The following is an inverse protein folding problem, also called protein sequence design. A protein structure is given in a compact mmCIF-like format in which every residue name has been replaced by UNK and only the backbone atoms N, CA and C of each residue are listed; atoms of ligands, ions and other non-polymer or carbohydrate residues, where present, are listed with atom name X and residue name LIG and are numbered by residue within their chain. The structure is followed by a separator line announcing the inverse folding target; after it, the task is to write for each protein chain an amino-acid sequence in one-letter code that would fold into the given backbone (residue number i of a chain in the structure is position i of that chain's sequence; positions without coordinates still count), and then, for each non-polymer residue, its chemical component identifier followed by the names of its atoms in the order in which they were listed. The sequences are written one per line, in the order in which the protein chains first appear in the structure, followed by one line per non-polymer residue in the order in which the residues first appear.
data_IF_535700614806
#
_entry.id   IF_535700614806
#
_cell.length_a   1.000
_cell.length_b   1.000
_cell.length_c   1.000
_cell.angle_alpha   90.00
_cell.angle_beta   90.00
_cell.angle_gamma   90.00
#
_symmetry.space_group_name_H-M   'P 1'
#
loop_
_entity.id
_entity.type
_entity.pdbx_description
1 polymer ?
#
# COMPACT_ATOMS: atom_id res chain seq x y z
N UNK A 1 6.65 -17.11 3.16
CA UNK A 1 7.13 -15.46 3.71
C UNK A 1 7.78 -14.91 3.39
N UNK A 2 7.77 -13.94 2.62
CA UNK A 2 8.88 -13.37 1.68
C UNK A 2 9.67 -12.02 2.50
N UNK A 3 10.88 -12.63 3.30
CA UNK A 3 11.49 -11.39 3.65
C UNK A 3 12.57 -10.74 2.89
N UNK A 4 12.17 -9.59 2.54
CA UNK A 4 13.11 -8.74 1.79
C UNK A 4 14.50 -8.00 2.58
N UNK A 5 15.94 -8.14 1.68
CA UNK A 5 17.08 -7.40 2.69
C UNK A 5 17.37 -6.90 1.31
N UNK A 6 17.02 -5.23 1.33
CA UNK A 6 17.33 -4.42 -0.28
C UNK A 6 18.25 -3.23 0.79
N UNK A 7 19.70 -3.43 0.02
CA UNK A 7 20.81 -2.56 0.30
C UNK A 7 20.89 -0.98 -0.61
N UNK A 8 20.44 0.39 0.03
CA UNK A 8 20.34 1.31 -0.93
C UNK A 8 21.44 2.02 -0.43
N UNK A 9 21.73 3.03 -1.22
CA UNK A 9 23.17 4.15 -1.27
C UNK A 9 23.23 4.95 0.06
N UNK A 10 21.60 5.09 0.71
CA UNK A 10 21.51 6.07 2.15
C UNK A 10 20.37 4.92 3.22
N UNK A 11 20.75 3.65 3.10
CA UNK A 11 20.26 3.00 3.67
C UNK A 11 19.76 1.84 3.34
N UNK A 12 19.39 1.14 4.47
CA UNK A 12 19.03 -0.53 4.15
C UNK A 12 17.36 -0.93 4.60
N UNK A 13 17.08 -1.34 3.79
CA UNK A 13 15.34 -1.79 3.65
C UNK A 13 15.30 -3.01 4.21
N UNK A 14 14.60 -3.47 5.29
CA UNK A 14 14.01 -4.75 5.26
C UNK A 14 12.39 -4.73 5.71
N UNK A 15 11.80 -5.95 4.71
CA UNK A 15 10.26 -6.17 4.83
C UNK A 15 9.72 -7.56 4.67
N UNK A 16 9.00 -7.40 6.01
CA UNK A 16 9.10 -9.44 6.82
C UNK A 16 7.59 -9.53 6.30
N UNK A 17 6.41 -8.48 5.51
CA UNK A 17 5.19 -8.93 5.49
C UNK A 17 4.09 -7.95 5.35
N UNK A 18 4.80 -7.95 7.27
CA UNK A 18 3.79 -7.12 7.78
C UNK A 18 4.62 -5.17 8.26
N UNK A 19 6.11 -5.51 8.36
CA UNK A 19 6.24 -4.03 8.76
C UNK A 19 7.69 -3.97 7.39
N UNK A 20 8.11 -2.34 7.19
CA UNK A 20 8.98 -1.71 6.57
C UNK A 20 9.98 -1.37 7.84
N UNK A 21 11.71 -1.58 7.80
CA UNK A 21 12.21 -1.43 8.48
C UNK A 21 13.17 -0.56 7.46
N UNK A 22 13.61 0.33 8.22
CA UNK A 22 14.55 1.08 7.11
C UNK A 22 16.15 1.19 8.37
N UNK A 23 17.09 0.69 8.17
CA UNK A 23 17.97 1.02 8.63
C UNK A 23 19.09 2.45 8.19
N UNK A 24 19.01 3.09 9.11
CA UNK A 24 20.78 4.13 8.86
C UNK A 24 21.69 3.88 9.03
N UNK A 25 22.80 3.43 8.75
CA UNK A 25 24.18 3.13 9.15
C UNK A 25 25.16 3.16 7.94
N UNK A 26 25.98 3.98 8.22
CA UNK A 26 27.37 4.00 7.21
C UNK A 26 27.87 2.95 6.81
N UNK A 27 29.12 3.29 5.89
CA UNK A 27 29.76 1.94 4.77
C UNK A 27 29.97 0.55 5.94
N UNK A 28 29.66 0.59 7.00
CA UNK A 28 30.05 -0.67 7.88
C UNK A 28 28.34 -1.53 8.03
N UNK A 29 28.22 -1.81 7.70
CA UNK A 29 27.13 -3.05 8.35
C UNK A 29 26.69 -3.72 9.51
N UNK A 30 27.39 -2.68 10.72
CA UNK A 30 27.13 -3.16 12.07
C UNK A 30 26.67 -1.95 12.42
N UNK A 31 25.26 -2.48 13.16
CA UNK A 31 24.87 -1.21 14.10
C UNK A 31 25.21 -0.92 15.07
N UNK A 32 25.73 0.39 15.00
CA UNK A 32 26.80 1.42 15.77
C UNK A 32 25.43 1.40 16.95
N UNK A 33 25.83 1.52 17.75
CA UNK A 33 24.71 2.48 19.51
C UNK A 33 24.62 3.75 18.77
N UNK A 34 23.72 3.88 17.80
CA UNK A 34 23.35 5.72 17.75
C UNK A 34 23.37 5.61 16.24
N UNK A 35 22.61 4.47 15.66
CA UNK A 35 22.32 3.79 14.34
C UNK A 35 20.63 4.32 13.91
N UNK A 36 20.31 5.03 14.06
CA UNK A 36 18.78 5.49 13.23
C UNK A 36 18.13 4.32 12.96
N UNK A 37 17.26 3.55 13.27
CA UNK A 37 16.22 2.92 12.90
C UNK A 37 14.95 3.26 12.65
N UNK A 38 13.82 3.66 11.69
CA UNK A 38 12.88 3.52 11.24
C UNK A 38 12.16 2.39 10.95
N UNK A 39 11.16 1.82 11.75
CA UNK A 39 10.01 1.02 11.84
C UNK A 39 8.58 1.70 11.49
N UNK A 40 8.14 1.00 10.25
CA UNK A 40 7.12 1.44 9.50
C UNK A 40 6.20 0.09 9.23
N UNK A 41 5.14 0.16 10.51
CA UNK A 41 4.14 -1.19 10.34
C UNK A 41 3.29 -0.65 9.05
N UNK A 42 2.95 -1.84 8.38
CA UNK A 42 2.56 -1.73 6.91
C UNK A 42 1.28 -0.99 7.08
N UNK A 43 0.72 -1.04 7.65
CA UNK A 43 -1.03 -0.29 8.29
C UNK A 43 -0.67 1.31 8.69
N UNK A 44 0.54 1.82 8.80
CA UNK A 44 1.25 3.07 8.92
C UNK A 44 1.52 3.81 7.45
N UNK A 45 1.77 3.40 6.24
CA UNK A 45 1.82 3.67 5.24
C UNK A 45 0.62 3.51 4.04
N UNK A 46 0.64 4.74 3.35
CA UNK A 46 -0.37 5.08 2.93
C UNK A 46 -0.26 4.94 0.80
N UNK A 47 1.20 5.24 0.98
CA UNK A 47 1.90 5.10 -0.18
C UNK A 47 3.35 5.13 -0.13
N UNK A 48 3.94 4.29 -1.54
CA UNK A 48 5.47 4.21 -2.00
C UNK A 48 5.19 4.80 -3.00
N UNK A 49 6.40 6.03 -3.07
CA UNK A 49 6.77 7.05 -4.16
C UNK A 49 8.00 6.19 -4.51
N UNK A 50 7.44 6.33 -5.97
CA UNK A 50 8.52 5.39 -6.73
C UNK A 50 9.85 6.84 -7.25
N UNK A 51 10.57 6.33 -7.37
CA UNK A 51 11.60 7.02 -8.47
C UNK A 51 12.52 6.35 -8.94
N UNK A 52 12.82 6.00 -10.27
CA UNK A 52 13.60 4.92 -10.92
C UNK A 52 14.97 5.67 -11.22
N UNK A 53 16.09 5.13 -10.88
CA UNK A 53 16.99 5.55 -11.28
C UNK A 53 17.42 5.76 -12.99
N UNK A 54 18.13 6.66 -13.09
CA UNK A 54 18.80 6.84 -14.32
C UNK A 54 19.74 7.14 -14.80
N UNK A 55 20.07 8.35 -15.30
CA UNK A 55 21.49 9.74 -15.20
C UNK A 55 21.73 10.09 -13.21
N UNK A 56 20.75 10.24 -12.48
CA UNK A 56 20.69 10.41 -11.07
C UNK A 56 20.36 9.06 -10.21
N UNK A 57 20.77 8.84 -8.71
CA UNK A 57 20.07 8.22 -8.21
C UNK A 57 18.39 8.40 -8.29
N UNK A 58 18.11 6.68 -7.97
CA UNK A 58 16.59 6.76 -7.67
C UNK A 58 16.33 6.35 -6.23
N UNK A 59 15.09 6.68 -5.72
CA UNK A 59 14.42 6.89 -4.62
C UNK A 59 13.21 5.67 -4.25
N UNK A 60 13.15 5.39 -3.12
CA UNK A 60 12.11 4.90 -2.67
C UNK A 60 11.29 5.59 -1.70
N UNK A 61 9.93 5.99 -1.65
CA UNK A 61 10.03 6.92 -0.63
C UNK A 61 8.35 6.40 0.22
N UNK A 62 8.36 6.27 1.29
CA UNK A 62 7.34 5.31 1.95
C UNK A 62 6.38 6.50 2.83
N UNK A 63 5.09 7.14 2.13
CA UNK A 63 4.12 8.08 2.57
C UNK A 63 3.83 7.16 3.82
N UNK A 64 3.51 8.22 4.95
CA UNK A 64 2.83 7.89 6.03
C UNK A 64 1.75 9.36 6.45
N UNK A 65 0.95 9.05 7.17
CA UNK A 65 0.25 10.35 7.52
C UNK A 65 0.65 11.33 8.60
N UNK A 66 2.46 10.96 9.31
CA UNK A 66 3.14 11.94 9.24
C UNK A 66 3.80 13.07 7.89
N UNK A 67 4.28 12.28 7.28
CA UNK A 67 5.16 12.77 6.04
C UNK A 67 3.59 13.63 5.21
N UNK A 68 2.76 13.27 5.39
CA UNK A 68 1.53 13.97 4.34
C UNK A 68 1.37 15.42 5.21
N UNK A 69 1.11 15.16 6.83
CA UNK A 69 0.65 16.00 7.52
C UNK A 69 1.77 16.98 7.97
N UNK A 70 2.88 17.11 7.60
CA UNK A 70 4.01 17.86 8.34
C UNK A 70 4.29 18.89 6.77
N UNK A 71 3.54 19.28 6.03
CA UNK A 71 3.70 20.22 5.01
C UNK A 71 3.26 21.65 5.68
N UNK A 72 2.07 21.57 6.43
CA UNK A 72 1.31 22.48 7.76
C UNK A 72 2.43 23.09 8.52
N UNK A 73 3.30 22.56 9.42
CA UNK A 73 3.91 22.62 10.00
C UNK A 73 5.63 23.29 9.99
N UNK A 74 6.20 23.60 9.01
CA UNK A 74 6.98 23.88 8.08
C UNK A 74 8.25 23.44 7.52
N UNK A 75 8.67 23.57 6.49
CA UNK A 75 9.67 22.99 5.30
C UNK A 75 10.90 22.39 5.93
N UNK A 76 11.29 22.54 7.08
CA UNK A 76 12.25 22.05 7.67
C UNK A 76 11.76 20.61 8.25
N UNK A 77 10.94 20.88 9.27
CA UNK A 77 10.08 19.27 9.34
C UNK A 77 9.70 18.37 8.40
N UNK A 78 9.12 19.11 7.83
CA UNK A 78 8.55 17.83 6.76
C UNK A 78 9.98 17.51 5.59
N UNK A 79 11.05 18.08 5.53
CA UNK A 79 12.26 17.97 4.68
C UNK A 79 12.35 16.80 5.62
N UNK A 80 12.85 16.79 6.77
CA UNK A 80 13.69 15.59 7.79
C UNK A 80 12.88 14.27 7.74
N UNK A 81 11.35 14.46 8.22
CA UNK A 81 10.21 13.54 7.83
C UNK A 81 10.42 12.59 6.65
N UNK A 82 10.19 13.64 5.73
CA UNK A 82 10.57 12.60 4.07
C UNK A 82 11.88 12.35 4.19
N UNK A 83 13.19 12.90 4.37
CA UNK A 83 14.30 11.95 4.46
C UNK A 83 14.44 10.65 5.19
N UNK A 84 13.87 10.66 6.54
CA UNK A 84 13.94 9.40 7.29
C UNK A 84 12.90 8.37 6.61
N UNK A 85 11.84 8.48 5.85
CA UNK A 85 11.43 7.56 5.11
C UNK A 85 12.14 7.37 3.66
N UNK A 86 12.86 8.15 2.97
CA UNK A 86 13.16 8.09 2.13
C UNK A 86 14.81 7.07 1.63
N UNK A 87 14.53 5.64 1.08
CA UNK A 87 15.96 5.45 0.57
C UNK A 87 16.48 5.55 -0.68
N UNK A 88 17.45 5.84 -1.33
CA UNK A 88 18.44 6.06 -2.27
C UNK A 88 19.36 5.31 -3.06
N UNK A 89 18.79 4.46 -4.09
CA UNK A 89 19.68 3.31 -4.99
C UNK A 89 20.65 3.91 -6.00
N UNK A 90 21.02 3.04 -6.47
CA UNK A 90 21.62 3.11 -7.62
C UNK A 90 20.92 2.73 -9.06
N UNK A 91 21.29 2.47 -10.13
CA UNK A 91 20.52 2.10 -11.17
C UNK A 91 20.60 0.20 -11.41
N UNK A 92 21.85 -0.12 -10.75
CA UNK A 92 22.37 -1.51 -10.27
C UNK A 92 21.61 -2.15 -9.49
N UNK A 93 21.08 -1.61 -8.27
CA UNK A 93 20.35 -1.81 -7.85
C UNK A 93 18.50 -1.60 -7.56
N UNK A 94 18.27 -1.13 -8.93
CA UNK A 94 16.82 -1.06 -9.27
C UNK A 94 16.31 -2.44 -9.17
N UNK A 95 16.40 -3.48 -9.83
CA UNK A 95 15.45 -4.54 -9.69
C UNK A 95 15.28 -4.98 -8.15
N UNK A 96 15.70 -4.96 -7.79
CA UNK A 96 15.90 -5.87 -6.22
C UNK A 96 14.89 -4.81 -5.58
N UNK A 97 15.06 -3.20 -5.27
CA UNK A 97 13.97 -2.06 -5.11
C UNK A 97 12.51 -2.43 -5.73
N UNK A 98 12.84 -2.69 -7.15
CA UNK A 98 11.43 -2.91 -7.63
C UNK A 98 10.81 -3.83 -7.32
N UNK A 99 11.65 -5.07 -7.19
CA UNK A 99 11.01 -6.51 -6.35
C UNK A 99 9.91 -6.00 -4.90
N UNK A 100 11.21 -5.23 -4.07
CA UNK A 100 10.56 -4.78 -3.04
C UNK A 100 9.17 -3.75 -2.74
N UNK A 101 9.10 -3.13 -4.10
CA UNK A 101 8.29 -1.98 -4.07
C UNK A 101 6.62 -2.89 -3.98
N UNK A 102 6.88 -4.41 -5.77
CA UNK A 102 5.59 -4.82 -5.32
C UNK A 102 5.26 -5.54 -4.57
N UNK A 103 6.69 -6.08 -3.46
CA UNK A 103 5.35 -6.62 -2.21
C UNK A 103 5.17 -5.96 -1.37
N UNK A 104 5.73 -4.59 -1.45
CA UNK A 104 4.94 -3.25 -0.37
C UNK A 104 3.69 -3.08 -0.47
N UNK A 105 3.59 -3.21 -1.92
CA UNK A 105 2.54 -2.51 -2.50
C UNK A 105 1.69 -3.68 -2.71
N UNK A 106 1.49 -4.95 -3.03
CA UNK A 106 0.74 -6.18 -2.40
C UNK A 106 0.47 -6.40 -0.96
N UNK A 107 1.43 -6.10 0.11
CA UNK A 107 1.01 -6.27 1.15
C UNK A 107 -0.09 -4.45 1.75
N UNK A 108 0.26 -3.68 1.21
CA UNK A 108 -0.54 -2.35 1.55
C UNK A 108 -2.17 -2.81 0.87
N UNK A 109 -2.29 -3.36 -0.35
CA UNK A 109 -3.43 -3.92 -0.67
C UNK A 109 -3.92 -4.95 -0.03
N UNK A 110 -2.96 -5.85 0.42
CA UNK A 110 -3.78 -6.94 1.17
C UNK A 110 -3.95 -6.58 2.83
N UNK A 111 -3.59 -5.35 3.90
CA UNK A 111 -3.86 -5.19 4.68
C UNK A 111 -5.26 -4.17 4.39
N UNK A 112 -5.14 -3.38 3.49
CA UNK A 112 -6.59 -2.45 3.03
C UNK A 112 -7.49 -3.75 2.77
N UNK A 113 -7.47 -4.56 2.04
CA UNK A 113 -8.29 -6.02 1.79
C UNK A 113 -8.81 -6.29 2.59
N UNK A 114 -7.81 -6.74 4.23
CA UNK A 114 -8.62 -6.85 5.36
C UNK A 114 -9.58 -6.45 6.19
N UNK A 115 -10.05 -5.23 5.12
CA UNK A 115 -11.71 -4.37 5.49
C UNK A 115 -12.23 -5.26 4.75
N UNK A 116 -12.71 -6.27 5.03
CA UNK A 116 -14.07 -7.57 4.68
C UNK A 116 -14.23 -7.26 3.50
N UNK A 117 -14.43 -8.75 2.73
CA UNK A 117 -15.14 -8.83 1.32
C UNK A 117 -16.48 -8.01 1.16
N UNK A 118 -16.09 -6.79 1.49
CA UNK A 118 -17.66 -5.72 0.44
C UNK A 118 -17.42 -5.05 -0.18
N UNK A 119 -16.67 -5.69 -1.05
CA UNK A 119 -16.84 -6.02 -2.81
C UNK A 119 -17.50 -6.54 -3.41
N UNK A 120 -17.91 -7.72 -2.56
CA UNK A 120 -19.39 -9.15 -2.98
C UNK A 120 -20.47 -8.34 -1.99
N UNK A 121 -20.80 -7.45 -1.13
CA UNK A 121 -21.61 -7.46 -0.54
C UNK A 121 -22.24 -5.89 -1.28
N UNK A 122 -21.15 -4.99 -1.70
CA UNK A 122 -21.15 -3.50 -2.20
C UNK A 122 -21.92 -3.86 -3.49
N UNK A 123 -21.69 -4.95 -4.66
CA UNK A 123 -21.79 -5.28 -5.45
C UNK A 123 -22.81 -5.73 -5.43
N UNK A 124 -23.56 -6.61 -4.84
CA UNK A 124 -24.81 -7.43 -4.74
C UNK A 124 -26.07 -6.10 -4.70
N UNK A 125 -25.34 -5.46 -3.00
CA UNK A 125 -26.40 -4.42 -3.22
C UNK A 125 -26.57 -3.54 -4.23
N UNK A 126 -25.57 -2.83 -4.99
CA UNK A 126 -25.74 -2.10 -6.43
C UNK A 126 -26.25 -2.95 -7.14
N UNK A 127 -26.36 -4.19 -7.65
CA UNK A 127 -26.51 -5.15 -8.21
C UNK A 127 -28.72 -4.67 -8.39
N UNK A 128 -28.70 -4.97 -6.99
CA UNK A 128 -30.20 -5.02 -6.28
C UNK A 128 -30.92 -3.83 -6.37
N UNK A 129 -29.78 -2.91 -6.39
CA UNK A 129 -30.48 -1.42 -6.75
C UNK A 129 -30.79 -1.13 -7.79
N UNK A 130 -29.55 -1.86 -8.88
CA UNK A 130 -30.20 -1.83 -10.38
C UNK A 130 -31.34 -2.41 -10.88
N UNK A 131 -31.36 -3.38 -10.47
CA UNK A 131 -32.69 -4.29 -10.94
C UNK A 131 -33.80 -3.53 -10.04
N UNK A 132 -33.61 -2.80 -9.11
CA UNK A 132 -35.11 -2.05 -8.56
C UNK A 132 -35.68 -0.86 -9.54
N UNK A 133 -34.40 -0.26 -9.85
CA UNK A 133 -34.90 0.68 -10.66
C UNK A 133 -35.31 0.03 -12.32
N UNK A 134 -34.76 -0.86 -12.67
CA UNK A 134 -35.49 -1.65 -14.01
C UNK A 134 -37.02 -1.80 -13.71
N UNK A 135 -37.34 -1.87 -12.81
CA UNK A 135 -39.22 -2.45 -12.12
C UNK A 135 -39.53 -1.41 -12.25
N UNK A 136 -39.13 -0.03 -11.34
CA UNK A 136 -39.64 1.10 -11.55
C UNK A 136 -39.83 2.15 -12.99
N UNK A 137 -38.91 1.79 -13.80
CA UNK A 137 -38.97 1.99 -15.43
C UNK A 137 -40.23 1.09 -16.26
N UNK A 138 -40.45 0.01 -15.08
CA UNK A 138 -41.29 -0.96 -16.25
C UNK A 138 -40.72 -1.96 -16.93
N UNK A 139 -39.17 -2.17 -17.28
CA UNK A 139 -38.58 -3.11 -17.56
C UNK A 139 -38.44 -4.48 -17.70
N UNK A 140 -39.00 -4.89 -16.16
CA UNK A 140 -39.19 -5.93 -15.73
C UNK A 140 -39.94 -5.98 -14.72
N UNK A 141 -40.91 -7.01 -14.46
CA UNK A 141 -41.80 -7.26 -13.45
C UNK A 141 -41.21 -7.47 -12.00
N UNK A 142 -42.37 -7.48 -11.33
CA UNK A 142 -42.02 -7.73 -9.55
C UNK A 142 -41.59 -9.16 -9.27
N UNK A 143 -42.11 -10.04 -10.26
CA UNK A 143 -41.69 -11.59 -10.17
C UNK A 143 -40.29 -11.95 -10.81
N UNK A 144 -39.99 -11.40 -11.85
CA UNK A 144 -39.03 -11.50 -11.63
C UNK A 144 -37.86 -10.80 -11.13
N UNK A 145 -38.59 -9.40 -10.60
CA UNK A 145 -37.38 -8.93 -9.51
C UNK A 145 -36.87 -9.68 -8.37
N UNK A 146 -37.86 -10.43 -7.84
CA UNK A 146 -37.97 -11.24 -6.97
C UNK A 146 -37.18 -12.54 -7.34
N UNK A 147 -37.02 -13.30 -8.37
CA UNK A 147 -36.23 -14.40 -8.88
C UNK A 147 -34.74 -13.59 -9.02
N UNK A 148 -34.43 -13.01 -9.46
CA UNK A 148 -32.93 -12.20 -9.69
C UNK A 148 -32.36 -11.87 -8.05
N UNK A 149 -33.57 -11.16 -7.31
CA UNK A 149 -33.42 -10.75 -5.97
C UNK A 149 -32.45 -12.22 -5.20
N UNK A 150 -33.46 -13.34 -5.06
CA UNK A 150 -33.37 -14.52 -4.39
C UNK A 150 -31.72 -15.45 -5.51
N UNK A 151 -31.85 -15.08 -6.55
CA UNK A 151 -30.44 -15.81 -7.01
C UNK A 151 -29.24 -15.09 -6.51
N UNK A 152 -29.27 -13.97 -6.42
CA UNK A 152 -28.38 -12.97 -5.94
C UNK A 152 -27.92 -13.35 -4.74
N UNK A 153 -28.84 -12.99 -3.85
CA UNK A 153 -29.10 -13.89 -2.55
C UNK A 153 -28.11 -14.81 -1.63
N UNK A 154 -28.68 -15.70 -2.81
CA UNK A 154 -28.41 -17.17 -2.62
C UNK A 154 -26.79 -17.36 -3.10
N UNK A 155 -26.44 -16.86 -3.90
CA UNK A 155 -24.94 -17.26 -4.40
C UNK A 155 -23.84 -16.97 -3.65
N UNK A 156 -24.00 -16.28 -2.16
CA UNK A 156 -22.91 -15.66 -2.00
C UNK A 156 -22.63 -17.17 -0.51
N UNK A 157 -23.58 -18.48 -0.93
CA UNK A 157 -23.16 -19.47 0.13
C UNK A 157 -22.34 -20.83 0.26
N UNK A 158 -21.67 -20.80 -0.74
CA UNK A 158 -21.03 -22.15 -1.25
C UNK A 158 -19.60 -21.47 -1.69
#
# INVERSE_FOLDING_TARGET
MDIFDVKGTTGRIIFDGEQVTILRGGRLGRSAPGAAQLRLPITEILAVDWHPAGLTRGSIMFQTERTRGLARFGRDAAKEAARENTVAFRAGQQPEFAELKVAVERALAAGRGDTAPVESAATTAEEIARLSHLVQSGAITQQEFRQAKNRLLGGQGM
#
